data_IF_089192372718
#
_entry.id   IF_089192372718
#
_cell.length_a   1.000
_cell.length_b   1.000
_cell.length_c   1.000
_cell.angle_alpha   90.00
_cell.angle_beta   90.00
_cell.angle_gamma   90.00
#
_symmetry.space_group_name_H-M   'P 1'
#
loop_
_entity.id
_entity.type
_entity.pdbx_description
1 polymer ?
#
# COMPACT_ATOMS: atom_id res chain seq x y z
N UNK A 1 -2.56 4.14 2.26
CA UNK A 1 -1.66 4.23 0.70
C UNK A 1 -0.49 5.29 0.99
N UNK A 2 -0.63 6.35 1.85
CA UNK A 2 0.65 7.41 2.34
C UNK A 2 1.44 6.53 3.15
N UNK A 3 1.39 5.81 4.16
CA UNK A 3 2.39 4.86 4.84
C UNK A 3 3.11 4.06 3.57
N UNK A 4 2.56 3.44 2.84
CA UNK A 4 3.02 2.22 1.88
C UNK A 4 3.68 3.53 1.04
N UNK A 5 3.13 4.31 0.59
CA UNK A 5 4.45 4.98 -0.35
C UNK A 5 5.56 5.49 0.01
N UNK A 6 5.26 6.10 1.33
CA UNK A 6 6.40 7.19 1.93
C UNK A 6 7.66 6.00 2.26
N UNK A 7 7.03 4.40 2.90
CA UNK A 7 7.80 3.53 3.02
C UNK A 7 8.87 2.81 1.91
N UNK A 8 7.84 2.76 0.68
CA UNK A 8 8.27 2.49 -0.56
C UNK A 8 9.62 3.55 -1.03
N UNK A 9 9.50 4.60 -1.05
CA UNK A 9 9.77 5.78 -1.36
C UNK A 9 11.31 5.86 -0.98
N UNK A 10 10.89 5.46 0.37
CA UNK A 10 12.83 5.67 1.40
C UNK A 10 13.39 4.50 0.45
N UNK A 11 12.71 3.47 0.34
CA UNK A 11 13.43 1.80 -0.15
C UNK A 11 14.17 2.30 -1.68
N UNK A 12 13.30 3.24 -2.05
CA UNK A 12 13.60 3.43 -3.77
C UNK A 12 14.87 4.34 -3.40
N UNK A 13 15.37 5.34 -2.45
CA UNK A 13 16.44 6.18 -2.63
C UNK A 13 17.61 5.18 -2.10
N UNK A 14 17.19 3.99 -1.21
CA UNK A 14 18.69 3.69 -0.48
C UNK A 14 18.56 2.43 -1.30
N UNK A 15 17.99 1.44 -1.83
CA UNK A 15 17.72 -0.07 -2.37
C UNK A 15 17.22 0.22 -4.12
N UNK A 16 17.27 1.13 -4.20
CA UNK A 16 16.77 1.11 -5.75
C UNK A 16 15.42 0.79 -6.36
N UNK A 17 15.01 0.60 -7.71
CA UNK A 17 13.98 0.56 -7.96
C UNK A 17 13.28 -0.78 -8.10
N UNK A 18 14.52 -1.71 -8.06
CA UNK A 18 13.59 -3.65 -7.77
C UNK A 18 12.88 -3.70 -6.70
N UNK A 19 13.75 -3.02 -5.64
CA UNK A 19 13.41 -3.40 -4.36
C UNK A 19 12.21 -2.57 -3.83
N UNK A 20 12.24 -1.25 -4.55
CA UNK A 20 10.58 -0.11 -4.12
C UNK A 20 9.53 -1.02 -4.71
N UNK A 21 9.92 -1.76 -5.77
CA UNK A 21 8.80 -2.72 -6.66
C UNK A 21 7.87 -3.01 -5.76
N UNK A 22 9.20 -4.27 -4.92
CA UNK A 22 8.47 -5.57 -4.33
C UNK A 22 7.79 -4.53 -2.68
N UNK A 23 8.53 -3.60 -2.20
CA UNK A 23 7.99 -3.06 -0.87
C UNK A 23 6.58 -2.19 -1.59
N UNK A 24 6.47 -1.64 -2.40
CA UNK A 24 5.28 -0.73 -2.56
C UNK A 24 3.94 -2.11 -2.66
N UNK A 25 3.98 -3.06 -3.32
CA UNK A 25 2.86 -4.23 -3.74
C UNK A 25 2.81 -5.11 -2.66
N UNK A 26 3.73 -5.10 -1.90
CA UNK A 26 3.55 -6.47 -0.47
C UNK A 26 3.98 -5.67 0.75
N UNK A 27 5.51 -5.45 1.32
CA UNK A 27 6.01 -4.93 2.45
C UNK A 27 4.90 -3.66 3.11
N UNK A 28 4.99 -3.03 2.23
CA UNK A 28 4.65 -1.31 2.67
C UNK A 28 2.72 -1.47 2.64
N UNK A 29 2.34 -2.31 2.20
CA UNK A 29 0.82 -3.15 2.55
C UNK A 29 0.37 -3.26 3.88
N UNK A 30 1.35 -4.21 4.07
CA UNK A 30 1.17 -5.10 5.27
C UNK A 30 1.94 -4.42 6.62
N UNK A 31 2.91 -3.19 6.56
CA UNK A 31 3.08 -2.21 7.33
C UNK A 31 2.61 -1.06 7.72
N UNK A 32 1.26 -1.01 6.29
CA UNK A 32 0.10 0.46 6.72
C UNK A 32 -0.66 -0.79 7.26
N UNK A 33 -1.17 -1.72 7.46
CA UNK A 33 -1.98 -2.55 8.16
C UNK A 33 -1.60 -2.49 9.28
N UNK A 34 -0.20 -3.01 9.60
CA UNK A 34 0.35 -3.15 11.55
C UNK A 34 -0.14 -1.65 11.89
N UNK A 35 0.60 -1.05 11.53
CA UNK A 35 -0.06 0.66 12.00
C UNK A 35 -1.35 1.58 11.97
N UNK A 36 -2.34 0.65 11.27
CA UNK A 36 -3.74 1.13 11.37
C UNK A 36 -4.37 -0.08 12.54
N UNK A 37 -3.44 -0.95 12.52
CA UNK A 37 -3.99 -2.03 14.02
C UNK A 37 -4.20 -1.22 15.22
N UNK A 38 -2.89 -0.44 14.97
CA UNK A 38 -2.39 0.25 16.56
C UNK A 38 -2.87 1.37 16.33
N UNK A 39 -3.01 2.20 15.45
CA UNK A 39 -3.94 3.38 15.43
C UNK A 39 -5.19 3.77 15.28
N UNK A 40 -6.17 2.62 14.83
CA UNK A 40 -7.61 3.00 13.95
C UNK A 40 -8.28 1.83 15.12
N UNK A 41 -8.35 1.50 15.99
CA UNK A 41 -8.97 0.33 16.68
C UNK A 41 -10.44 0.56 16.30
N UNK A 42 -11.23 1.98 16.86
CA UNK A 42 -12.51 2.31 16.71
C UNK A 42 -13.05 2.41 15.18
N UNK A 43 -12.24 2.39 14.38
CA UNK A 43 -12.60 1.96 12.64
C UNK A 43 -13.26 1.40 12.57
N UNK A 44 -12.78 -0.25 13.26
CA UNK A 44 -13.16 -1.41 12.73
C UNK A 44 -14.66 -1.46 13.36
N UNK A 45 -15.02 -0.92 14.56
CA UNK A 45 -16.57 -1.13 14.63
C UNK A 45 -17.51 -1.02 14.13
N UNK A 46 -16.77 0.44 13.40
CA UNK A 46 -18.19 1.46 12.25
C UNK A 46 -17.96 0.28 10.98
N UNK A 47 -17.15 0.05 11.03
CA UNK A 47 -17.10 -1.25 9.45
C UNK A 47 -17.93 -2.16 9.66
N UNK A 48 -17.80 -2.88 10.78
CA UNK A 48 -18.68 -4.12 11.47
C UNK A 48 -19.75 -4.04 11.26
N UNK A 49 -20.71 -2.38 11.98
CA UNK A 49 -22.02 -1.99 12.23
C UNK A 49 -22.59 -1.99 10.93
N UNK A 50 -22.20 -1.65 10.08
CA UNK A 50 -22.19 -1.62 8.50
C UNK A 50 -22.05 -2.93 7.70
N UNK A 51 -21.85 -3.83 8.48
CA UNK A 51 -22.08 -5.62 7.69
C UNK A 51 -20.50 -5.71 6.96
N UNK A 52 -19.25 -5.11 7.18
CA UNK A 52 -18.27 -5.00 6.49
C UNK A 52 -17.47 -5.94 7.41
N UNK A 53 -16.96 -7.04 7.17
CA UNK A 53 -16.08 -7.74 8.23
C UNK A 53 -14.55 -6.94 7.82
N UNK A 54 -13.62 -7.73 8.55
CA UNK A 54 -12.30 -7.05 8.94
C UNK A 54 -11.91 -7.43 7.81
N UNK A 55 -12.26 -8.88 7.72
CA UNK A 55 -10.86 -9.55 6.00
C UNK A 55 -11.78 -8.84 4.88
N UNK A 56 -12.59 -8.70 4.68
CA UNK A 56 -12.81 -7.49 3.58
C UNK A 56 -12.05 -6.09 3.64
N UNK A 57 -12.12 -5.92 4.60
CA UNK A 57 -11.19 -4.56 4.45
C UNK A 57 -9.98 -5.11 3.84
N UNK A 58 -9.11 -5.97 4.38
CA UNK A 58 -7.93 -6.23 4.09
C UNK A 58 -7.57 -6.76 2.75
N UNK A 59 -8.87 -7.33 1.82
CA UNK A 59 -8.77 -7.93 0.83
C UNK A 59 -9.27 -6.69 -0.11
N UNK A 60 -10.35 -6.05 0.16
CA UNK A 60 -10.43 -4.81 -0.57
C UNK A 60 -9.46 -3.61 -0.67
N UNK A 61 -8.48 -3.60 0.40
CA UNK A 61 -7.57 -2.85 0.75
C UNK A 61 -6.33 -3.34 -0.20
N UNK A 62 -5.78 -4.67 -0.19
CA UNK A 62 -4.69 -5.03 -1.31
C UNK A 62 -5.18 -5.00 -2.65
N UNK A 63 -6.50 -5.43 -2.80
CA UNK A 63 -6.64 -5.28 -4.26
C UNK A 63 -6.46 -3.82 -4.83
N UNK A 64 -6.70 -2.92 -3.93
CA UNK A 64 -6.93 -1.78 -4.35
C UNK A 64 -5.45 -0.69 -4.51
N UNK A 65 -5.03 -1.10 -3.04
CA UNK A 65 -3.01 -1.49 -3.33
C UNK A 65 -2.56 -1.94 -4.68
N UNK A 66 -3.13 -2.74 -5.07
CA UNK A 66 -2.14 -3.79 -5.77
C UNK A 66 -2.70 -2.99 -7.64
N UNK A 67 -3.58 -2.30 -7.51
CA UNK A 67 -3.83 -1.55 -9.13
C UNK A 67 -2.87 -0.89 -8.58
N UNK A 68 -3.37 0.30 -7.68
CA UNK A 68 -2.54 1.36 -7.80
C UNK A 68 -0.76 1.47 -7.91
N UNK A 69 -0.06 0.13 -7.38
CA UNK A 69 0.75 -0.10 -7.53
C UNK A 69 1.32 -0.52 -8.78
N UNK A 70 0.47 -1.04 -9.45
CA UNK A 70 0.77 -1.38 -10.94
C UNK A 70 0.88 -0.21 -12.33
N UNK A 71 0.13 0.76 -11.74
CA UNK A 71 -0.41 1.69 -12.77
C UNK A 71 0.87 2.86 -11.80
N UNK A 72 1.26 2.87 -10.78
CA UNK A 72 2.60 4.00 -10.37
C UNK A 72 3.32 3.51 -10.81
N UNK A 73 3.83 2.03 -11.06
CA UNK A 73 5.37 1.46 -11.39
C UNK A 73 5.06 1.56 -13.39
N UNK A 74 4.30 1.35 -13.64
CA UNK A 74 3.78 1.66 -15.29
C UNK A 74 4.38 3.28 -15.18
N UNK A 75 3.75 3.90 -14.68
CA UNK A 75 3.59 5.26 -14.86
C UNK A 75 4.95 5.61 -15.00
N UNK A 76 6.00 5.30 -13.83
CA UNK A 76 7.02 5.58 -13.22
C UNK A 76 8.81 5.15 -14.91
N UNK A 77 7.96 4.05 -15.24
CA UNK A 77 8.88 3.21 -16.23
C UNK A 77 8.50 4.31 -17.62
N UNK A 78 7.37 4.58 -18.17
CA UNK A 78 7.13 5.67 -18.99
C UNK A 78 7.88 6.66 -18.81
N UNK A 79 7.78 7.71 -17.61
CA UNK A 79 8.54 8.32 -17.23
C UNK A 79 10.19 8.20 -17.41
N UNK A 80 10.61 7.71 -16.88
CA UNK A 80 11.97 7.21 -17.02
C UNK A 80 13.00 6.56 -18.30
N UNK A 81 11.82 6.01 -18.84
CA UNK A 81 12.09 6.00 -20.39
C UNK A 81 12.47 7.19 -21.19
N UNK A 82 11.49 8.34 -21.28
CA UNK A 82 11.78 9.35 -21.79
C UNK A 82 12.59 10.84 -21.19
N UNK A 83 13.22 10.52 -20.04
CA UNK A 83 14.42 10.72 -19.01
C UNK A 83 15.64 10.53 -19.71
#
# INVERSE_FOLDING_TARGET
MTINVSISALVWVLGGFETFKYVLIIFGFFISILIKEVSAKNEYLFYYNNGISKLQLFVYGFMLNFVFSMVLILVINVVLKFV
#
